data_IF_902090848687
#
_entry.id   IF_902090848687
#
_cell.length_a   1.000
_cell.length_b   1.000
_cell.length_c   1.000
_cell.angle_alpha   90.00
_cell.angle_beta   90.00
_cell.angle_gamma   90.00
#
_symmetry.space_group_name_H-M   'P 1'
#
loop_
_entity.id
_entity.type
_entity.pdbx_description
1 polymer ?
#
# COMPACT_ATOMS: atom_id res chain seq x y z
N UNK A 1 31.82 -12.14 -1.33
CA UNK A 1 31.58 -13.64 -1.93
C UNK A 1 30.56 -13.49 -3.03
N UNK A 2 30.24 -13.90 -3.31
CA UNK A 2 29.18 -14.29 -4.90
C UNK A 2 27.75 -14.98 -4.21
N UNK A 3 28.52 -15.75 -2.88
CA UNK A 3 27.13 -16.11 -1.49
C UNK A 3 26.53 -15.08 -0.64
N UNK A 4 27.21 -14.01 -0.57
CA UNK A 4 26.82 -13.39 0.30
C UNK A 4 26.41 -11.51 -0.22
N UNK A 5 25.37 -10.75 0.12
CA UNK A 5 24.82 -9.70 -0.49
C UNK A 5 24.76 -8.88 0.50
N UNK A 6 25.13 -7.74 0.96
CA UNK A 6 24.85 -6.78 2.26
C UNK A 6 24.23 -5.61 1.17
N UNK A 7 23.35 -4.85 1.37
CA UNK A 7 22.60 -3.77 1.19
C UNK A 7 22.56 -3.14 2.17
N UNK A 8 23.32 -1.43 2.32
CA UNK A 8 23.03 -0.53 3.66
C UNK A 8 22.19 0.89 2.61
N UNK A 9 20.83 1.22 3.18
CA UNK A 9 20.82 2.71 2.36
C UNK A 9 20.46 3.42 3.74
N UNK A 10 20.82 4.72 3.65
CA UNK A 10 20.37 5.87 4.67
C UNK A 10 19.66 6.50 3.92
N UNK A 11 18.42 7.07 3.84
CA UNK A 11 17.50 8.49 3.20
C UNK A 11 17.50 9.42 4.21
N UNK A 12 17.29 10.73 3.82
CA UNK A 12 16.81 11.81 4.76
C UNK A 12 16.28 12.68 4.28
N UNK A 13 15.12 13.17 4.60
CA UNK A 13 14.09 14.16 3.41
C UNK A 13 13.87 14.96 4.04
N UNK A 14 13.66 16.51 4.13
CA UNK A 14 12.56 17.38 4.98
C UNK A 14 12.41 18.35 4.33
N UNK A 15 11.69 18.82 5.07
CA UNK A 15 11.62 20.64 4.32
C UNK A 15 11.42 21.33 5.58
N UNK A 16 11.75 23.01 5.58
CA UNK A 16 11.83 23.63 7.19
C UNK A 16 11.81 25.23 6.36
N UNK A 17 10.99 25.58 6.84
CA UNK A 17 10.31 27.13 6.00
C UNK A 17 8.89 28.06 7.06
N UNK A 18 9.16 29.16 6.37
CA UNK A 18 7.76 30.20 6.91
C UNK A 18 6.53 29.72 5.76
N UNK A 19 5.42 29.50 6.07
CA UNK A 19 4.45 29.99 5.75
C UNK A 19 3.53 30.85 6.04
N UNK A 20 3.42 31.67 5.24
CA UNK A 20 1.74 32.72 5.64
C UNK A 20 0.45 32.18 6.26
N UNK A 21 -0.06 32.37 7.31
CA UNK A 21 -1.01 31.82 7.79
C UNK A 21 -2.46 32.46 7.10
N UNK A 22 -3.74 32.30 6.64
CA UNK A 22 -4.63 32.96 6.21
C UNK A 22 -5.07 33.69 6.93
N UNK A 23 -5.74 34.62 6.35
CA UNK A 23 -6.16 35.88 7.29
C UNK A 23 -5.45 37.10 8.12
N UNK A 24 -4.07 36.86 7.52
CA UNK A 24 -2.78 37.85 8.13
C UNK A 24 -2.88 38.02 9.72
N UNK A 25 -2.80 36.84 10.10
CA UNK A 25 -2.34 35.73 11.56
C UNK A 25 -0.78 35.67 11.41
N UNK A 26 0.07 36.09 10.81
CA UNK A 26 1.17 35.85 11.18
C UNK A 26 1.84 34.63 10.28
N UNK A 27 2.65 34.17 10.78
CA UNK A 27 3.57 33.24 10.23
C UNK A 27 3.93 31.57 10.76
N UNK A 28 3.65 31.03 10.40
CA UNK A 28 3.75 29.50 10.82
C UNK A 28 5.38 29.36 10.30
N UNK A 29 6.45 28.73 11.46
CA UNK A 29 7.76 27.89 10.99
C UNK A 29 7.01 26.38 11.00
N UNK A 30 6.96 25.81 9.48
CA UNK A 30 6.25 24.53 9.07
C UNK A 30 7.66 23.74 9.09
N UNK A 31 8.18 22.54 9.64
CA UNK A 31 9.18 21.71 9.34
C UNK A 31 8.33 20.44 9.39
N UNK A 32 8.97 19.72 8.79
CA UNK A 32 8.77 18.12 8.43
C UNK A 32 10.26 17.25 8.12
N UNK A 33 10.52 16.52 8.87
CA UNK A 33 11.92 15.47 8.15
C UNK A 33 11.07 14.35 8.58
N UNK A 34 12.16 13.71 7.64
CA UNK A 34 11.46 12.03 7.53
C UNK A 34 13.38 11.26 7.44
N UNK A 35 13.59 10.45 7.88
CA UNK A 35 14.69 9.69 7.87
C UNK A 35 14.40 8.39 7.61
N UNK A 36 15.41 7.12 6.83
CA UNK A 36 14.94 6.17 6.58
C UNK A 36 16.49 5.66 7.17
N UNK A 37 16.53 4.45 7.78
CA UNK A 37 17.82 3.54 7.34
C UNK A 37 17.41 1.67 7.07
N UNK A 38 17.61 1.41 6.37
CA UNK A 38 18.04 0.08 6.24
C UNK A 38 19.16 -0.65 6.20
N UNK A 39 19.10 -2.07 6.53
CA UNK A 39 20.32 -2.82 6.19
C UNK A 39 19.57 -4.21 5.53
N UNK A 40 20.05 -5.19 4.33
CA UNK A 40 19.11 -5.65 3.86
C UNK A 40 20.66 -7.19 3.31
N UNK A 41 20.53 -7.96 4.25
CA UNK A 41 21.56 -9.15 4.00
C UNK A 41 21.11 -10.32 3.81
N UNK A 42 21.59 -11.12 2.61
CA UNK A 42 21.26 -12.17 2.07
C UNK A 42 22.01 -13.16 1.55
N UNK A 43 21.89 -14.88 2.39
CA UNK A 43 22.92 -15.66 2.50
C UNK A 43 22.46 -16.56 1.28
N UNK A 44 22.90 -16.98 0.45
CA UNK A 44 22.92 -17.94 -0.74
C UNK A 44 23.48 -19.33 -0.13
N UNK A 45 22.66 -20.28 0.62
CA UNK A 45 23.34 -21.72 0.43
C UNK A 45 22.91 -22.15 -0.88
N UNK A 46 23.17 -23.64 -0.70
CA UNK A 46 23.45 -24.87 -1.75
C UNK A 46 21.65 -24.78 -2.53
N UNK A 47 20.53 -25.21 -1.51
CA UNK A 47 19.26 -25.27 -1.70
C UNK A 47 18.23 -24.35 -1.11
N UNK A 48 18.84 -23.10 -0.59
CA UNK A 48 17.82 -22.40 -0.08
C UNK A 48 18.34 -20.65 -0.01
N UNK A 49 17.76 -19.61 0.17
CA UNK A 49 18.36 -18.51 0.56
C UNK A 49 18.38 -18.28 1.75
N UNK A 50 18.66 -17.20 2.70
CA UNK A 50 18.47 -16.52 3.73
C UNK A 50 18.50 -15.17 4.03
N UNK A 51 17.31 -14.66 4.06
CA UNK A 51 17.58 -12.73 4.30
C UNK A 51 17.40 -12.36 5.41
N UNK A 52 17.82 -11.54 6.14
CA UNK A 52 18.19 -10.72 7.01
C UNK A 52 17.98 -9.58 7.08
N UNK A 53 16.88 -8.58 7.23
CA UNK A 53 17.05 -7.39 6.84
C UNK A 53 16.24 -6.28 8.65
N UNK A 54 16.82 -5.45 8.56
CA UNK A 54 16.40 -4.19 9.27
C UNK A 54 16.21 -2.82 8.95
N UNK A 55 15.22 -2.60 9.37
CA UNK A 55 13.89 -1.33 9.01
C UNK A 55 14.04 -0.14 10.06
N UNK A 56 14.95 0.85 10.19
CA UNK A 56 14.66 2.07 10.82
C UNK A 56 14.04 3.35 10.13
N UNK A 57 12.67 3.90 10.78
CA UNK A 57 12.17 5.44 9.50
C UNK A 57 11.88 5.95 11.38
N UNK A 58 12.23 7.23 10.84
CA UNK A 58 12.14 8.60 11.99
C UNK A 58 11.63 9.64 11.16
N UNK A 59 9.80 9.72 11.08
CA UNK A 59 9.47 10.90 11.28
C UNK A 59 9.28 11.95 11.90
N UNK A 60 9.15 13.25 12.14
CA UNK A 60 9.35 14.50 12.90
C UNK A 60 8.66 16.05 11.60
N UNK A 61 7.46 16.34 12.45
CA UNK A 61 6.80 17.30 12.33
C UNK A 61 6.03 18.46 13.13
N UNK A 62 5.66 19.27 12.79
CA UNK A 62 5.01 20.53 13.79
C UNK A 62 3.52 20.79 13.29
N UNK A 63 2.59 20.99 13.54
CA UNK A 63 1.14 21.07 13.49
C UNK A 63 1.06 23.26 13.51
N UNK A 64 0.08 23.81 13.12
CA UNK A 64 0.08 24.89 13.01
C UNK A 64 0.10 25.22 14.74
N UNK A 65 0.57 26.64 15.07
CA UNK A 65 0.96 27.38 16.02
C UNK A 65 -0.42 26.97 17.30
N UNK A 66 -1.53 27.34 16.75
CA UNK A 66 -2.75 27.15 18.09
C UNK A 66 -3.45 25.55 18.02
N UNK A 67 -2.89 24.79 17.49
CA UNK A 67 -2.90 23.42 17.53
C UNK A 67 -2.82 23.35 18.68
N UNK A 68 -3.79 21.98 19.60
CA UNK A 68 -3.68 21.85 20.73
C UNK A 68 -2.51 20.87 20.82
N UNK A 69 -2.48 19.87 19.68
CA UNK A 69 -0.87 19.37 19.71
C UNK A 69 0.40 20.12 19.14
N UNK A 70 1.14 20.80 19.43
CA UNK A 70 2.40 21.61 18.48
C UNK A 70 2.94 20.42 17.51
N UNK A 71 3.58 19.38 17.79
CA UNK A 71 4.75 18.72 17.72
C UNK A 71 4.10 16.82 17.37
N UNK A 72 4.52 16.09 16.47
CA UNK A 72 4.05 15.01 16.37
C UNK A 72 5.87 14.06 16.01
N UNK A 73 5.99 13.46 16.66
CA UNK A 73 7.29 11.60 16.10
C UNK A 73 6.78 10.70 15.70
N UNK A 74 7.18 9.78 14.49
CA UNK A 74 6.44 8.66 14.38
C UNK A 74 7.88 8.23 14.81
N UNK A 75 7.77 6.83 15.03
CA UNK A 75 9.07 6.28 15.07
C UNK A 75 8.81 4.60 14.65
N UNK A 76 9.31 3.91 13.56
CA UNK A 76 9.36 2.84 13.00
C UNK A 76 10.20 1.90 12.97
N UNK A 77 10.44 0.56 13.68
CA UNK A 77 11.41 -0.48 13.74
C UNK A 77 11.00 -1.96 12.80
N UNK A 78 11.75 -2.33 12.44
CA UNK A 78 11.19 -3.69 12.03
C UNK A 78 12.57 -4.67 11.36
N UNK A 79 12.60 -5.42 12.18
CA UNK A 79 13.51 -6.72 11.49
C UNK A 79 12.95 -7.94 10.85
N UNK A 80 13.01 -8.18 10.08
CA UNK A 80 12.59 -9.24 8.88
C UNK A 80 13.46 -10.47 9.31
N UNK A 81 13.48 -12.09 9.29
CA UNK A 81 13.69 -12.72 9.02
C UNK A 81 13.08 -13.57 8.01
N UNK A 82 13.79 -14.55 6.67
CA UNK A 82 12.98 -14.84 5.66
C UNK A 82 14.17 -16.29 5.35
N UNK A 83 13.59 -17.04 4.98
CA UNK A 83 14.14 -18.75 4.32
C UNK A 83 13.26 -18.60 3.21
N UNK A 84 13.99 -19.03 1.81
CA UNK A 84 13.22 -19.62 1.31
C UNK A 84 14.02 -20.45 0.27
N UNK A 85 13.28 -21.80 -0.30
CA UNK A 85 13.70 -22.88 -1.04
C UNK A 85 14.40 -22.21 -2.70
N UNK A 86 15.65 -22.55 -2.97
CA UNK A 86 16.10 -22.08 -4.01
C UNK A 86 16.00 -23.15 -5.08
N UNK A 87 15.95 -24.71 -4.67
CA UNK A 87 16.49 -25.99 -5.60
C UNK A 87 14.79 -26.11 -6.28
N UNK A 88 15.06 -26.03 -8.08
CA UNK A 88 13.62 -26.64 -8.28
C UNK A 88 13.47 -27.66 -8.85
N UNK A 89 14.48 -28.56 -8.44
CA UNK A 89 14.25 -30.09 -8.59
C UNK A 89 13.62 -30.66 -7.02
N UNK A 90 13.41 -30.24 -5.90
CA UNK A 90 12.36 -30.34 -5.37
C UNK A 90 11.20 -30.58 -5.73
N UNK A 91 10.09 -31.64 -5.33
CA UNK A 91 8.83 -32.03 -5.46
C UNK A 91 8.03 -30.58 -4.76
N UNK A 92 8.74 -30.24 -3.15
CA UNK A 92 7.68 -29.10 -2.57
C UNK A 92 9.04 -27.77 -2.32
N UNK A 93 8.58 -27.09 -2.90
CA UNK A 93 9.13 -25.24 -2.45
C UNK A 93 8.44 -24.94 -1.41
N UNK A 94 9.27 -23.89 -0.82
CA UNK A 94 8.76 -23.42 0.31
C UNK A 94 9.54 -21.82 0.35
N UNK A 95 8.74 -21.27 1.38
CA UNK A 95 9.18 -19.81 1.89
C UNK A 95 8.07 -19.58 3.32
N UNK A 96 9.56 -18.87 4.03
CA UNK A 96 8.74 -18.67 5.12
C UNK A 96 9.19 -17.04 5.85
N UNK A 97 8.86 -16.28 6.24
CA UNK A 97 9.35 -14.86 6.91
C UNK A 97 8.49 -14.74 8.20
N UNK A 98 9.53 -13.67 9.31
CA UNK A 98 8.76 -13.38 10.24
C UNK A 98 9.50 -11.81 10.26
N UNK A 99 8.45 -10.94 10.41
CA UNK A 99 8.71 -9.38 10.63
C UNK A 99 8.37 -9.13 12.23
N UNK A 100 9.26 -8.67 13.02
CA UNK A 100 9.08 -7.97 14.21
C UNK A 100 8.80 -6.67 14.37
N UNK A 101 7.68 -5.97 14.26
CA UNK A 101 7.41 -4.76 13.70
C UNK A 101 7.44 -3.54 15.26
N UNK A 102 8.20 -2.38 15.19
CA UNK A 102 7.47 -1.49 16.10
C UNK A 102 7.09 -0.37 15.71
N UNK A 103 5.88 0.53 16.11
CA UNK A 103 5.53 1.55 15.71
C UNK A 103 5.17 2.59 16.73
N UNK A 104 5.26 3.37 16.94
CA UNK A 104 5.23 4.26 17.76
C UNK A 104 5.20 5.88 17.55
N UNK A 105 3.45 6.01 17.85
CA UNK A 105 3.24 7.62 17.45
C UNK A 105 3.61 8.49 19.34
N UNK A 106 4.33 9.74 19.41
CA UNK A 106 4.33 10.48 19.99
C UNK A 106 4.04 12.25 19.67
N UNK A 107 3.49 12.68 20.54
CA UNK A 107 2.94 13.89 20.51
C UNK A 107 3.53 14.72 22.01
N UNK A 108 3.69 16.22 22.05
CA UNK A 108 4.48 17.00 22.73
C UNK A 108 3.51 17.03 24.22
N UNK A 109 2.16 16.94 24.05
CA UNK A 109 1.27 16.55 24.80
C UNK A 109 1.35 15.50 25.99
N UNK A 110 1.46 14.34 25.16
CA UNK A 110 1.70 12.61 26.23
C UNK A 110 0.24 12.04 25.79
N UNK A 111 -0.79 12.90 26.11
CA UNK A 111 -1.81 12.13 26.40
C UNK A 111 -1.75 10.89 24.76
N UNK A 112 -2.01 11.28 23.59
CA UNK A 112 -1.94 10.59 22.37
C UNK A 112 -0.71 9.57 22.19
N UNK A 113 0.02 9.87 23.15
CA UNK A 113 0.98 8.72 22.91
C UNK A 113 0.40 7.26 22.90
N UNK A 114 1.42 6.44 21.22
CA UNK A 114 0.30 5.52 21.35
C UNK A 114 1.63 4.24 20.97
N UNK A 115 1.79 2.70 21.24
CA UNK A 115 2.67 1.90 20.72
C UNK A 115 2.01 0.84 19.75
N UNK A 116 2.32 0.72 19.30
CA UNK A 116 2.25 -0.56 17.98
C UNK A 116 3.44 -2.08 17.98
N UNK A 117 3.21 -3.11 18.22
CA UNK A 117 3.97 -4.19 17.94
C UNK A 117 3.26 -5.40 17.31
N UNK A 118 3.78 -5.67 15.93
CA UNK A 118 3.26 -6.58 15.30
C UNK A 118 4.24 -7.65 14.82
N UNK A 119 3.69 -8.88 15.25
CA UNK A 119 4.91 -10.27 14.62
C UNK A 119 4.11 -10.45 13.58
N UNK A 120 4.37 -10.62 12.46
CA UNK A 120 3.92 -11.06 11.43
C UNK A 120 4.92 -12.49 10.60
N UNK A 121 4.20 -13.10 10.62
CA UNK A 121 4.46 -14.56 9.68
C UNK A 121 3.85 -14.72 8.57
N UNK A 122 4.81 -15.33 7.72
CA UNK A 122 4.11 -15.61 6.39
C UNK A 122 4.40 -16.76 6.03
N UNK A 123 4.18 -17.74 5.41
CA UNK A 123 5.12 -18.85 4.90
C UNK A 123 3.73 -19.34 3.60
N UNK A 124 4.92 -19.62 2.59
CA UNK A 124 4.35 -20.68 1.63
C UNK A 124 4.62 -21.47 1.22
N UNK A 125 3.96 -22.69 0.72
CA UNK A 125 4.27 -24.31 0.65
C UNK A 125 3.83 -24.67 -0.71
N UNK A 126 4.56 -25.02 -2.27
CA UNK A 126 3.75 -25.17 -3.73
C UNK A 126 4.70 -26.53 -3.43
N UNK A 127 3.85 -27.38 -4.70
CA UNK A 127 4.00 -28.69 -4.96
C UNK A 127 3.90 -28.52 -6.40
N UNK A 128 4.39 -29.14 -7.60
CA UNK A 128 4.44 -29.76 -8.60
C UNK A 128 3.30 -30.75 -9.13
N UNK A 129 2.14 -30.56 -9.96
CA UNK A 129 1.56 -31.64 -10.20
C UNK A 129 2.23 -32.10 -11.32
N UNK A 130 2.86 -31.20 -12.44
CA UNK A 130 3.33 -31.59 -13.53
C UNK A 130 3.98 -30.25 -13.91
N UNK A 131 4.67 -30.40 -15.12
CA UNK A 131 5.73 -29.17 -15.34
C UNK A 131 5.01 -28.05 -15.51
N UNK A 132 3.67 -28.20 -16.13
CA UNK A 132 2.84 -26.73 -16.16
C UNK A 132 1.88 -26.30 -14.87
N UNK A 133 2.09 -27.56 -13.94
CA UNK A 133 0.51 -27.36 -13.17
C UNK A 133 1.58 -27.47 -11.84
N UNK A 134 0.86 -26.58 -10.79
CA UNK A 134 1.01 -25.61 -9.42
C UNK A 134 0.10 -26.32 -8.63
N UNK A 135 0.23 -26.37 -7.32
CA UNK A 135 -0.72 -26.03 -6.15
C UNK A 135 -0.09 -25.80 -4.84
N UNK A 136 -0.37 -24.85 -4.47
CA UNK A 136 -0.26 -24.32 -3.05
C UNK A 136 -0.81 -23.91 -2.33
N UNK A 137 -0.21 -23.80 -0.92
CA UNK A 137 -0.72 -22.80 0.67
C UNK A 137 -0.26 -21.85 0.89
N UNK A 138 -0.71 -20.47 0.87
CA UNK A 138 -0.24 -19.52 1.76
C UNK A 138 -0.83 -19.49 3.33
N UNK A 139 -0.09 -18.87 4.61
CA UNK A 139 -0.01 -18.51 5.28
C UNK A 139 0.32 -17.30 5.67
N UNK A 140 -0.72 -16.58 6.39
CA UNK A 140 -0.13 -14.81 6.66
C UNK A 140 -0.88 -15.02 8.22
N UNK A 141 0.33 -14.94 9.37
CA UNK A 141 -0.40 -14.72 10.74
C UNK A 141 0.09 -13.29 11.49
N UNK A 142 -0.77 -12.33 11.90
CA UNK A 142 -0.41 -11.01 12.25
C UNK A 142 -0.76 -11.28 13.70
N UNK A 143 0.12 -11.17 14.45
CA UNK A 143 0.03 -10.74 16.13
C UNK A 143 -0.22 -9.53 16.32
N UNK A 144 -1.21 -8.27 16.94
CA UNK A 144 -1.15 -7.40 17.29
C UNK A 144 -1.25 -6.49 18.30
N UNK A 145 -0.32 -5.90 19.12
CA UNK A 145 -0.01 -6.11 20.81
C UNK A 145 0.06 -4.30 20.92
N UNK A 146 -1.07 -3.50 21.67
CA UNK A 146 -1.22 -2.59 22.05
C UNK A 146 -0.67 -1.76 23.32
N UNK A 147 0.32 -0.96 23.49
CA UNK A 147 0.33 -0.40 24.96
C UNK A 147 0.05 1.24 24.54
N UNK A 148 -0.08 1.99 25.72
CA UNK A 148 -0.37 3.39 26.08
C UNK A 148 -1.48 3.58 25.28
N UNK A 149 -2.58 2.95 25.01
CA UNK A 149 -4.10 3.20 24.65
C UNK A 149 -4.98 2.37 25.18
N UNK A 150 -6.32 2.51 24.43
CA UNK A 150 -7.82 1.60 24.72
C UNK A 150 -7.73 0.64 23.50
N UNK A 151 -6.92 0.33 22.46
CA UNK A 151 -6.83 -0.65 21.91
C UNK A 151 -6.65 -1.97 22.20
N UNK A 152 -7.79 -2.90 21.64
CA UNK A 152 -7.40 -4.36 21.80
C UNK A 152 -6.46 -5.09 21.34
N UNK A 153 -5.62 -5.99 21.63
CA UNK A 153 -4.72 -6.85 21.27
C UNK A 153 -5.29 -7.78 20.12
N UNK A 154 -4.99 -7.86 19.15
CA UNK A 154 -5.70 -9.44 18.40
C UNK A 154 -4.70 -9.88 17.35
N UNK A 155 -4.98 -11.28 16.95
CA UNK A 155 -4.24 -12.24 15.46
C UNK A 155 -5.07 -12.24 14.70
N UNK A 156 -4.74 -12.37 13.89
CA UNK A 156 -5.33 -12.44 12.51
C UNK A 156 -4.97 -13.93 11.30
N UNK A 157 -5.35 -14.43 11.44
CA UNK A 157 -4.72 -15.65 10.13
C UNK A 157 -5.43 -15.66 8.83
N UNK A 158 -4.49 -15.50 7.88
CA UNK A 158 -4.77 -15.44 6.51
C UNK A 158 -4.46 -17.03 5.59
N UNK A 159 -5.28 -17.57 5.29
CA UNK A 159 -4.92 -18.77 4.07
C UNK A 159 -5.68 -18.74 2.89
N UNK A 160 -4.38 -18.81 1.82
CA UNK A 160 -4.55 -18.70 0.37
C UNK A 160 -3.77 -19.93 -0.07
N UNK A 161 -4.97 -21.26 -0.03
CA UNK A 161 -5.10 -21.85 -1.27
C UNK A 161 -5.13 -21.60 -2.51
N UNK A 162 -4.13 -22.39 -3.43
CA UNK A 162 -4.10 -22.14 -5.24
C UNK A 162 -3.90 -23.01 -5.32
N UNK A 163 -4.41 -22.75 -6.72
CA UNK A 163 -3.73 -23.66 -7.85
C UNK A 163 -3.30 -22.60 -9.44
N UNK A 164 -1.90 -23.49 -9.69
CA UNK A 164 -1.63 -22.10 -11.10
C UNK A 164 -1.46 -23.73 -12.31
N UNK A 165 -2.40 -23.24 -13.46
CA UNK A 165 -1.48 -23.66 -14.87
C UNK A 165 -0.69 -22.89 -15.38
N UNK A 166 0.32 -22.81 -16.11
CA UNK A 166 1.08 -22.21 -16.84
C UNK A 166 1.73 -22.79 -17.71
N UNK A 167 0.98 -22.58 -19.38
CA UNK A 167 1.53 -23.13 -20.55
C UNK A 167 1.82 -22.07 -21.41
N UNK A 168 1.82 -22.29 -22.91
CA UNK A 168 2.56 -21.27 -23.56
C UNK A 168 1.27 -20.46 -23.77
N UNK A 169 -0.16 -20.49 -24.23
CA UNK A 169 -1.31 -19.84 -24.46
C UNK A 169 -1.90 -19.59 -23.09
N UNK A 170 -2.11 -20.34 -21.60
CA UNK A 170 -2.84 -20.06 -20.65
C UNK A 170 -1.66 -19.77 -19.74
N UNK A 171 -2.20 -18.82 -18.91
CA UNK A 171 -1.86 -18.67 -17.05
C UNK A 171 -3.05 -18.30 -16.67
N UNK A 172 -3.33 -19.40 -16.19
CA UNK A 172 -4.07 -19.63 -14.80
C UNK A 172 -3.70 -19.69 -13.47
N UNK A 173 -4.19 -18.78 -12.81
CA UNK A 173 -4.40 -19.11 -11.04
C UNK A 173 -5.58 -18.82 -10.32
N UNK A 174 -5.87 -19.48 -9.69
CA UNK A 174 -7.23 -20.12 -9.24
C UNK A 174 -7.43 -20.27 -7.77
N UNK A 175 -7.63 -19.48 -6.73
CA UNK A 175 -7.67 -19.81 -5.24
C UNK A 175 -8.66 -18.73 -4.22
N UNK A 176 -8.32 -18.59 -3.35
CA UNK A 176 -9.28 -18.13 -2.16
C UNK A 176 -8.24 -17.29 -1.20
N UNK A 177 -8.62 -15.78 -0.89
CA UNK A 177 -8.25 -15.98 0.85
C UNK A 177 -8.93 -16.17 1.81
N UNK A 178 -8.49 -16.62 2.66
CA UNK A 178 -9.42 -16.81 3.63
C UNK A 178 -8.97 -16.04 5.01
N UNK A 179 -9.73 -15.37 5.93
CA UNK A 179 -9.26 -14.37 6.85
C UNK A 179 -10.10 -14.34 7.75
N UNK A 180 -9.41 -14.91 9.48
CA UNK A 180 -10.30 -15.29 10.34
C UNK A 180 -9.07 -13.59 11.48
N UNK A 181 -10.31 -13.67 12.46
CA UNK A 181 -9.71 -12.41 13.44
C UNK A 181 -10.25 -12.74 14.49
N UNK A 182 -9.19 -12.94 15.99
CA UNK A 182 -9.35 -13.19 16.97
C UNK A 182 -9.33 -12.30 18.04
N UNK A 183 -10.03 -11.58 18.44
CA UNK A 183 -10.08 -10.25 19.72
C UNK A 183 -10.84 -9.24 18.75
N UNK A 184 -10.09 -8.42 18.17
CA UNK A 184 -10.94 -7.39 17.45
C UNK A 184 -10.99 -7.62 15.88
N UNK A 185 -12.14 -6.66 15.01
CA UNK A 185 -12.30 -7.10 13.96
C UNK A 185 -13.47 -8.29 13.63
N UNK A 186 -13.69 -8.27 12.34
CA UNK A 186 -14.52 -9.29 11.34
C UNK A 186 -14.09 -10.60 11.79
N UNK A 187 -14.63 -11.86 12.34
CA UNK A 187 -14.18 -12.76 12.48
C UNK A 187 -13.70 -13.47 11.07
N UNK A 188 -14.70 -13.49 10.43
CA UNK A 188 -14.35 -14.27 8.96
C UNK A 188 -14.69 -12.92 7.91
N UNK A 189 -13.30 -14.08 6.66
CA UNK A 189 -14.03 -13.34 5.40
C UNK A 189 -13.68 -13.79 4.40
N UNK A 190 -13.67 -14.46 3.51
CA UNK A 190 -13.27 -15.03 2.07
C UNK A 190 -13.29 -14.12 0.80
N UNK A 191 -12.27 -14.21 0.16
CA UNK A 191 -12.32 -12.82 -1.25
C UNK A 191 -11.71 -14.00 -1.99
N UNK A 192 -12.09 -14.42 -3.17
CA UNK A 192 -11.20 -14.51 -4.75
C UNK A 192 -9.99 -13.83 -4.71
N UNK A 193 -9.17 -15.15 -5.51
CA UNK A 193 -7.54 -14.76 -5.95
C UNK A 193 -7.81 -15.30 -7.40
N UNK A 194 -8.10 -15.16 -8.45
CA UNK A 194 -8.07 -15.61 -9.64
C UNK A 194 -7.75 -14.67 -10.84
N UNK A 195 -6.97 -15.35 -11.35
CA UNK A 195 -6.13 -14.49 -12.38
C UNK A 195 -6.15 -15.47 -13.98
N UNK A 196 -6.99 -15.26 -14.66
CA UNK A 196 -6.89 -15.81 -16.28
C UNK A 196 -6.17 -15.06 -17.56
N UNK A 197 -4.50 -15.56 -17.76
CA UNK A 197 -4.24 -14.85 -18.92
C UNK A 197 -4.19 -15.42 -20.47
N UNK A 198 -4.93 -15.50 -21.50
CA UNK A 198 -4.86 -16.62 -22.81
C UNK A 198 -4.06 -15.57 -23.93
N UNK A 199 -3.30 -15.50 -24.18
CA UNK A 199 -1.90 -16.05 -25.20
C UNK A 199 -2.52 -16.20 -26.74
N UNK A 200 -2.92 -15.37 -27.32
CA UNK A 200 -3.60 -15.74 -28.37
C UNK A 200 -2.69 -15.38 -29.66
N UNK A 201 -2.13 -14.76 -29.55
CA UNK A 201 -0.87 -14.80 -30.29
C UNK A 201 0.26 -13.92 -29.70
N UNK A 202 1.74 -14.06 -29.87
CA UNK A 202 2.74 -13.69 -29.78
C UNK A 202 2.98 -11.89 -29.20
N UNK A 203 1.60 -11.18 -29.29
CA UNK A 203 1.72 -10.28 -29.39
C UNK A 203 0.52 -9.68 -28.57
N UNK A 204 -0.41 -10.59 -28.73
CA UNK A 204 -1.72 -9.93 -27.80
C UNK A 204 -1.98 -10.96 -26.46
N UNK A 205 -2.40 -10.13 -25.74
CA UNK A 205 -2.84 -11.52 -24.29
C UNK A 205 -4.42 -10.60 -24.01
N UNK A 206 -5.63 -11.30 -23.93
CA UNK A 206 -6.61 -11.47 -23.06
C UNK A 206 -6.30 -11.95 -21.60
N UNK A 207 -6.89 -10.74 -20.20
CA UNK A 207 -6.78 -11.06 -19.57
C UNK A 207 -8.00 -10.50 -18.38
N UNK A 208 -8.33 -11.94 -17.69
CA UNK A 208 -9.29 -11.28 -16.76
C UNK A 208 -8.34 -11.82 -15.10
N UNK A 209 -9.21 -10.99 -14.15
CA UNK A 209 -8.60 -10.70 -12.33
C UNK A 209 -9.79 -10.64 -11.85
N UNK A 210 -10.07 -11.10 -10.69
CA UNK A 210 -10.85 -10.79 -9.29
C UNK A 210 -9.80 -11.22 -7.97
N UNK A 211 -9.30 -9.97 -7.74
CA UNK A 211 -8.59 -10.09 -6.28
C UNK A 211 -9.29 -9.80 -5.00
N UNK A 212 -8.97 -9.72 -3.75
CA UNK A 212 -9.57 -8.89 -2.56
C UNK A 212 -8.51 -9.45 -1.45
N UNK A 213 -8.84 -8.85 -0.43
CA UNK A 213 -8.04 -9.45 1.10
C UNK A 213 -7.83 -8.15 1.80
N UNK A 214 -7.70 -8.62 2.91
CA UNK A 214 -6.96 -7.77 3.87
C UNK A 214 -6.26 -6.92 4.12
N UNK A 215 -6.21 -5.40 4.00
CA UNK A 215 -5.05 -4.88 4.38
C UNK A 215 -5.48 -4.27 5.77
N UNK A 216 -3.99 -4.50 6.28
CA UNK A 216 -4.15 -3.97 8.09
C UNK A 216 -3.45 -2.51 7.93
N UNK A 217 -4.26 -1.87 9.15
CA UNK A 217 -4.51 -0.34 9.01
C UNK A 217 -3.52 -0.28 10.31
N UNK A 218 -2.23 -0.28 10.33
CA UNK A 218 -1.25 -0.39 11.30
C UNK A 218 -0.61 1.17 10.81
N UNK A 219 0.00 1.22 12.45
CA UNK A 219 0.00 2.91 12.96
C UNK A 219 1.00 3.38 11.20
N UNK A 220 1.82 2.26 10.99
CA UNK A 220 2.62 3.22 9.77
C UNK A 220 2.23 2.94 8.33
N UNK A 221 0.82 2.42 8.06
CA UNK A 221 -0.52 2.74 7.10
C UNK A 221 -0.93 4.12 7.21
N UNK A 222 -0.99 4.44 8.80
CA UNK A 222 -2.02 5.38 9.01
C UNK A 222 -1.45 6.45 9.07
N UNK A 223 0.15 6.22 9.34
CA UNK A 223 1.18 7.86 9.12
C UNK A 223 1.09 8.18 7.63
N UNK A 224 1.57 7.10 6.80
CA UNK A 224 1.28 6.98 5.42
C UNK A 224 0.72 7.68 4.66
N UNK A 225 -0.96 7.09 5.04
CA UNK A 225 -2.05 7.72 4.50
C UNK A 225 -2.13 9.11 5.02
N UNK A 226 -2.46 9.84 6.32
CA UNK A 226 -2.95 10.94 6.98
C UNK A 226 -1.69 11.05 8.21
N UNK A 227 -0.26 12.18 7.70
CA UNK A 227 0.65 12.04 8.99
C UNK A 227 -0.02 12.75 10.41
N UNK A 228 -0.59 13.54 9.59
CA UNK A 228 -1.70 14.59 10.69
C UNK A 228 -2.65 14.45 10.97
N UNK A 229 -3.04 13.09 10.46
CA UNK A 229 -4.57 12.59 11.33
C UNK A 229 -4.40 11.98 12.81
N UNK A 230 -4.88 12.24 13.51
CA UNK A 230 -4.99 11.70 15.26
C UNK A 230 -6.14 10.35 14.94
N UNK A 231 -5.61 9.00 15.75
CA UNK A 231 -6.26 7.68 15.57
C UNK A 231 -7.02 7.73 17.03
N UNK A 232 -8.07 8.44 17.24
CA UNK A 232 -9.01 8.41 18.35
C UNK A 232 -9.24 7.07 18.45
N UNK A 233 -10.01 5.91 17.88
CA UNK A 233 -10.34 4.80 17.61
C UNK A 233 -9.57 3.77 16.98
N UNK A 234 -9.66 2.48 17.54
CA UNK A 234 -9.19 1.26 17.01
C UNK A 234 -9.41 1.75 15.63
N UNK A 235 -8.50 1.53 14.44
CA UNK A 235 -9.33 0.65 13.27
C UNK A 235 -9.43 -0.62 13.05
N UNK A 236 -10.66 -0.75 11.83
CA UNK A 236 -10.58 -2.51 11.50
C UNK A 236 -9.51 -2.56 10.14
N UNK A 237 -9.43 -3.42 9.69
CA UNK A 237 -8.75 -3.71 8.75
C UNK A 237 -9.64 -3.30 7.40
N UNK A 238 -8.94 -2.62 6.38
CA UNK A 238 -9.67 -2.04 4.92
C UNK A 238 -9.39 -3.58 4.56
N UNK A 239 -10.97 -3.93 3.82
CA UNK A 239 -11.25 -4.92 3.07
C UNK A 239 -11.10 -4.84 2.49
N UNK A 240 -10.54 -5.17 1.30
CA UNK A 240 -11.12 -5.31 -0.29
C UNK A 240 -11.84 -6.88 -0.50
N UNK A 241 -13.14 -6.31 -0.74
CA UNK A 241 -14.12 -7.56 -1.27
C UNK A 241 -13.88 -8.09 -2.11
N UNK A 242 -13.68 -7.35 -3.14
CA UNK A 242 -13.39 -7.69 -4.48
C UNK A 242 -12.79 -6.56 -5.02
N UNK A 243 -11.66 -6.68 -6.12
CA UNK A 243 -11.04 -5.63 -7.21
C UNK A 243 -11.09 -6.43 -8.56
N UNK A 244 -11.91 -6.45 -9.18
CA UNK A 244 -11.84 -7.60 -10.84
C UNK A 244 -12.22 -6.43 -11.79
N UNK A 245 -10.90 -7.02 -12.89
CA UNK A 245 -10.57 -6.36 -13.89
C UNK A 245 -10.61 -7.32 -14.94
N UNK A 246 -10.80 -6.68 -16.21
CA UNK A 246 -10.47 -7.37 -17.59
C UNK A 246 -9.57 -6.64 -18.13
N UNK A 247 -8.45 -7.04 -19.13
CA UNK A 247 -7.97 -5.88 -20.03
C UNK A 247 -7.22 -7.05 -21.27
N UNK A 248 -7.07 -6.08 -21.82
CA UNK A 248 -5.88 -6.54 -23.28
C UNK A 248 -4.40 -5.93 -23.37
N UNK A 249 -3.32 -6.77 -23.80
CA UNK A 249 -1.98 -6.32 -23.22
C UNK A 249 -1.74 -6.64 -25.14
N UNK A 250 -0.83 -5.69 -25.60
CA UNK A 250 -0.75 -5.85 -26.88
C UNK A 250 0.30 -5.29 -27.12
N UNK A 251 1.88 -6.12 -28.20
CA UNK A 251 3.09 -5.12 -28.30
C UNK A 251 2.72 -5.59 -29.92
N UNK A 252 2.43 -4.58 -30.70
CA UNK A 252 1.47 -4.57 -31.86
C UNK A 252 3.15 -4.08 -33.01
N UNK A 253 4.33 -3.28 -32.35
CA UNK A 253 5.30 -2.83 -32.86
C UNK A 253 6.63 -3.26 -32.21
N UNK A 254 7.69 -3.60 -32.62
CA UNK A 254 8.79 -3.42 -31.70
C UNK A 254 9.10 -2.02 -30.77
N UNK A 255 9.21 -2.33 -29.62
CA UNK A 255 9.46 -1.64 -28.33
C UNK A 255 8.04 -1.33 -27.96
N UNK A 256 7.29 -1.31 -28.84
CA UNK A 256 5.60 -0.38 -28.27
C UNK A 256 4.85 -1.51 -28.11
N UNK A 257 4.69 -1.45 -26.39
CA UNK A 257 3.74 -1.85 -25.61
C UNK A 257 2.33 -0.96 -24.65
N UNK A 258 1.26 -1.94 -24.97
CA UNK A 258 0.06 -1.48 -24.47
C UNK A 258 -0.48 -2.41 -23.62
N UNK A 259 -1.47 -1.55 -22.82
CA UNK A 259 -2.36 -2.28 -21.81
C UNK A 259 -3.60 -1.39 -21.56
N UNK A 260 -4.94 -1.79 -22.20
CA UNK A 260 -5.99 -1.23 -21.42
C UNK A 260 -6.87 -2.29 -20.89
N UNK A 261 -7.49 -1.62 -19.55
CA UNK A 261 -7.99 -2.70 -18.62
C UNK A 261 -9.42 -1.50 -17.85
N UNK A 262 -10.55 -2.33 -17.65
CA UNK A 262 -11.39 -1.75 -16.72
C UNK A 262 -11.65 -2.53 -15.64
N UNK A 263 -12.22 -2.23 -15.09
CA UNK A 263 -12.84 -3.17 -13.64
C UNK A 263 -13.29 -2.24 -12.31
N UNK A 264 -14.18 -3.12 -11.02
CA UNK A 264 -14.59 -2.83 -10.32
C UNK A 264 -13.99 -3.18 -9.36
N UNK A 265 -13.91 -2.13 -8.08
CA UNK A 265 -13.58 -2.40 -6.72
C UNK A 265 -14.26 -2.27 -5.70
N UNK A 266 -14.43 -3.09 -4.66
CA UNK A 266 -15.48 -2.80 -3.57
C UNK A 266 -14.40 -2.84 -2.14
N UNK A 267 -14.50 -1.72 -1.36
CA UNK A 267 -13.77 -1.71 -0.19
C UNK A 267 -14.76 -1.60 0.75
N UNK A 268 -14.28 -2.18 1.99
CA UNK A 268 -14.78 -2.24 3.64
C UNK A 268 -14.24 -1.64 4.39
N UNK A 269 -14.65 -1.17 5.50
CA UNK A 269 -13.64 -0.17 6.01
C UNK A 269 -12.31 0.93 5.53
N UNK A 270 -12.61 1.40 4.72
CA UNK A 270 -11.93 2.45 3.61
C UNK A 270 -11.45 3.33 4.64
N UNK A 271 -10.24 3.90 4.92
CA UNK A 271 -9.55 4.54 5.51
C UNK A 271 -9.97 6.10 4.61
N UNK A 272 -10.42 7.36 5.47
CA UNK A 272 -10.99 8.42 4.87
C UNK A 272 -10.38 9.82 6.48
N UNK A 273 -9.73 10.94 5.92
CA UNK A 273 -9.71 11.67 6.83
C UNK A 273 -10.64 12.90 6.79
N UNK A 274 -10.74 13.44 8.09
CA UNK A 274 -12.01 14.71 8.20
C UNK A 274 -11.48 15.60 9.35
N UNK A 275 -11.73 16.81 9.29
CA UNK A 275 -11.58 17.77 10.11
C UNK A 275 -12.00 17.36 11.52
N UNK A 276 -11.15 17.14 12.59
CA UNK A 276 -11.46 16.48 13.52
C UNK A 276 -12.46 17.87 14.51
N UNK A 277 -14.05 17.16 14.75
CA UNK A 277 -14.41 17.82 15.50
C UNK A 277 -13.86 17.42 17.23
N UNK A 278 -13.31 18.33 17.51
CA UNK A 278 -13.21 18.97 19.07
C UNK A 278 -13.70 20.16 19.19
N UNK A 279 -15.20 19.43 19.80
CA UNK A 279 -15.98 20.83 21.11
C UNK A 279 -15.26 21.01 21.94
N UNK A 280 -13.94 21.71 21.65
CA UNK A 280 -13.57 22.88 23.00
C UNK A 280 -14.38 23.68 23.13
N UNK A 281 -14.65 23.74 24.26
CA UNK A 281 -15.61 24.74 25.13
C UNK A 281 -15.12 26.18 24.76
N UNK A 282 -14.54 26.26 23.76
CA UNK A 282 -13.20 27.47 23.59
C UNK A 282 -13.63 27.77 22.27
N UNK A 283 -14.42 27.58 20.98
CA UNK A 283 -14.69 28.13 19.82
C UNK A 283 -13.35 28.08 19.41
N UNK A 284 -12.51 27.37 19.78
CA UNK A 284 -10.93 27.53 18.90
C UNK A 284 -11.06 26.13 18.00
N UNK A 285 -10.62 26.42 16.76
CA UNK A 285 -10.54 25.81 15.30
C UNK A 285 -9.82 24.52 15.91
N UNK A 286 -9.45 23.64 16.07
CA UNK A 286 -8.64 22.44 15.82
C UNK A 286 -8.07 21.89 14.50
N UNK A 287 -6.52 22.63 14.23
CA UNK A 287 -6.31 21.87 12.52
C UNK A 287 -5.90 20.95 12.68
N UNK A 288 -6.62 19.76 13.58
CA UNK A 288 -6.13 18.73 13.53
C UNK A 288 -7.08 17.65 12.84
N UNK A 289 -6.73 16.51 12.40
CA UNK A 289 -7.95 15.43 11.03
C UNK A 289 -7.99 14.93 12.03
N UNK A 290 -9.14 13.93 12.05
CA UNK A 290 -8.95 12.56 12.21
C UNK A 290 -9.24 11.70 11.18
N UNK A 291 -8.90 10.06 11.42
CA UNK A 291 -8.82 9.51 10.80
C UNK A 291 -10.31 8.47 11.12
N UNK A 292 -10.99 8.38 9.66
CA UNK A 292 -12.62 7.72 9.98
C UNK A 292 -11.87 6.38 9.16
N UNK A 293 -13.35 5.66 9.04
CA UNK A 293 -14.10 3.99 8.17
C UNK A 293 -14.83 4.18 7.04
N UNK A 294 -15.18 4.13 5.81
CA UNK A 294 -16.77 3.97 5.08
C UNK A 294 -16.14 2.94 4.22
N UNK A 295 -17.14 2.58 3.93
CA UNK A 295 -17.69 1.57 2.84
C UNK A 295 -17.48 2.19 1.62
N UNK A 296 -16.80 1.84 0.40
CA UNK A 296 -16.25 2.75 -0.89
C UNK A 296 -16.16 1.66 -1.95
N UNK A 297 -16.67 2.34 -2.87
CA UNK A 297 -16.10 1.12 -4.34
C UNK A 297 -16.06 2.38 -5.67
N UNK A 298 -15.52 1.53 -6.85
CA UNK A 298 -15.41 2.47 -7.64
C UNK A 298 -15.93 1.79 -9.15
N UNK A 299 -15.92 2.30 -10.01
CA UNK A 299 -15.66 1.74 -11.17
C UNK A 299 -14.46 2.29 -12.04
N UNK A 300 -13.39 1.43 -12.75
CA UNK A 300 -11.93 1.85 -13.46
C UNK A 300 -12.20 1.27 -14.94
N UNK A 301 -11.28 2.98 -15.12
CA UNK A 301 -10.37 2.59 -16.80
C UNK A 301 -9.20 3.07 -16.58
N UNK A 302 -8.24 2.14 -17.53
CA UNK A 302 -6.85 2.94 -17.28
C UNK A 302 -6.24 2.27 -18.72
N UNK A 303 -5.82 3.10 -18.97
CA UNK A 303 -4.73 2.72 -20.04
C UNK A 303 -3.17 2.63 -19.48
N UNK A 304 -2.00 1.70 -20.15
CA UNK A 304 -1.03 2.00 -20.28
C UNK A 304 -0.16 1.95 -21.43
N UNK A 305 1.09 2.88 -21.96
CA UNK A 305 2.01 2.69 -23.38
C UNK A 305 3.23 2.41 -22.65
N UNK A 306 4.08 1.92 -23.65
CA UNK A 306 5.28 1.90 -22.82
C UNK A 306 6.19 1.87 -24.75
N UNK A 307 6.99 2.83 -24.66
CA UNK A 307 7.27 2.47 -25.63
C UNK A 307 8.85 3.36 -25.56
N UNK A 308 10.23 2.36 -26.62
CA UNK A 308 11.65 2.14 -26.35
C UNK A 308 12.40 1.81 -27.76
N UNK A 309 12.93 2.75 -27.94
CA UNK A 309 14.05 3.04 -29.28
C UNK A 309 15.20 2.91 -28.63
N UNK A 310 16.00 1.40 -29.16
CA UNK A 310 17.10 1.15 -29.09
C UNK A 310 17.32 1.23 -27.72
N UNK A 311 18.42 2.04 -27.22
CA UNK A 311 19.04 2.53 -25.55
C UNK A 311 19.16 4.12 -25.83
N UNK A 312 18.51 4.65 -26.94
CA UNK A 312 18.28 5.92 -27.10
C UNK A 312 16.99 6.69 -26.21
N UNK A 313 16.06 6.32 -26.43
CA UNK A 313 14.82 6.88 -26.21
C UNK A 313 14.14 5.64 -25.11
N UNK A 314 13.43 5.96 -24.21
CA UNK A 314 11.78 5.62 -23.38
C UNK A 314 11.11 5.99 -23.19
N UNK A 315 9.54 5.91 -23.63
CA UNK A 315 8.29 6.84 -23.05
C UNK A 315 7.40 5.75 -22.22
N UNK A 316 6.89 5.56 -20.97
CA UNK A 316 5.98 5.27 -20.71
C UNK A 316 4.88 6.16 -19.68
N UNK A 317 3.66 6.30 -20.18
CA UNK A 317 2.96 6.64 -19.74
C UNK A 317 1.71 5.19 -19.21
N UNK A 318 0.80 5.93 -18.07
CA UNK A 318 -0.19 5.74 -17.55
C UNK A 318 -1.43 6.33 -17.14
N UNK A 319 -2.68 6.39 -17.60
CA UNK A 319 -3.71 6.79 -17.21
C UNK A 319 -4.32 6.05 -16.37
N UNK A 320 -5.27 6.43 -14.92
CA UNK A 320 -6.49 5.57 -14.87
C UNK A 320 -7.51 6.78 -14.74
N UNK A 321 -8.71 6.64 -14.50
CA UNK A 321 -9.95 6.94 -14.24
C UNK A 321 -10.72 6.29 -13.28
N UNK A 322 -11.40 7.11 -12.41
CA UNK A 322 -11.98 6.18 -11.05
C UNK A 322 -13.13 6.57 -10.81
N UNK A 323 -14.46 6.38 -11.08
CA UNK A 323 -15.41 6.86 -10.57
C UNK A 323 -15.88 6.30 -9.27
N UNK A 324 -16.29 7.11 -8.59
CA UNK A 324 -15.95 7.12 -7.02
C UNK A 324 -17.56 6.92 -6.36
N UNK A 325 -18.43 5.52 -5.78
CA UNK A 325 -19.43 5.82 -5.00
C UNK A 325 -18.67 5.63 -2.95
N UNK A 326 -19.75 5.98 -2.69
CA UNK A 326 -19.78 5.66 -1.00
C UNK A 326 -20.69 5.48 -0.48
N UNK A 327 -20.96 4.30 -0.27
CA UNK A 327 -22.76 3.77 0.53
C UNK A 327 -23.37 5.49 1.19
N UNK A 328 -24.18 5.54 0.88
CA UNK A 328 -24.69 7.01 1.77
C UNK A 328 -25.72 5.99 2.64
N UNK A 329 -25.22 6.72 4.50
CA UNK A 329 -25.96 7.17 5.30
C UNK A 329 -26.60 7.97 5.60
N UNK A 330 -27.65 8.27 5.44
CA UNK A 330 -28.65 9.54 5.26
C UNK A 330 -28.43 10.76 6.32
N UNK A 331 -27.76 9.83 7.46
CA UNK A 331 -27.63 10.62 8.66
C UNK A 331 -26.04 11.30 9.19
N UNK A 332 -25.19 10.99 8.06
CA UNK A 332 -24.22 11.53 8.53
C UNK A 332 -23.14 11.95 7.17
N UNK A 333 -22.56 12.87 6.93
CA UNK A 333 -21.46 13.56 6.27
C UNK A 333 -20.41 12.42 5.91
N UNK A 334 -20.09 11.44 6.52
CA UNK A 334 -19.01 10.40 6.52
C UNK A 334 -18.56 9.80 5.19
N UNK A 335 -19.60 9.59 4.43
CA UNK A 335 -19.61 9.20 3.08
C UNK A 335 -19.14 10.06 1.92
N UNK A 336 -19.24 11.52 2.43
CA UNK A 336 -18.88 12.57 1.81
C UNK A 336 -17.73 12.65 1.70
N UNK A 337 -17.01 13.04 2.86
CA UNK A 337 -15.91 12.79 3.55
C UNK A 337 -14.86 11.60 3.02
N UNK A 338 -15.03 10.36 3.06
CA UNK A 338 -14.51 9.49 2.37
C UNK A 338 -14.45 9.98 0.52
N UNK A 339 -15.36 10.60 0.08
CA UNK A 339 -14.96 10.54 -1.06
C UNK A 339 -13.81 12.04 -1.35
N UNK A 340 -13.77 12.59 -0.77
CA UNK A 340 -13.40 13.92 -0.84
C UNK A 340 -11.34 14.07 -1.37
N UNK A 341 -10.77 12.97 -1.39
CA UNK A 341 -9.39 12.34 -0.93
C UNK A 341 -9.46 11.33 -2.28
N UNK A 342 -10.07 10.93 -2.46
CA UNK A 342 -10.37 10.05 -3.60
C UNK A 342 -9.81 10.01 -5.27
N UNK A 343 -8.64 10.05 -5.52
CA UNK A 343 -8.38 9.85 -6.83
C UNK A 343 -9.26 9.96 -7.85
N UNK A 344 -10.07 11.11 -8.81
CA UNK A 344 -11.22 10.57 -10.00
C UNK A 344 -9.90 10.36 -11.23
N UNK A 345 -9.07 10.68 -11.30
CA UNK A 345 -8.12 10.78 -12.22
C UNK A 345 -6.70 10.64 -12.16
N UNK A 346 -5.69 9.53 -12.51
CA UNK A 346 -4.31 9.91 -12.18
C UNK A 346 -3.76 9.54 -13.15
N UNK A 347 -2.73 10.12 -13.76
CA UNK A 347 -1.66 10.20 -14.99
C UNK A 347 -0.55 10.44 -14.48
N UNK A 348 0.71 9.21 -15.13
CA UNK A 348 2.26 9.53 -14.68
C UNK A 348 2.84 9.43 -16.22
N UNK A 349 3.39 10.09 -16.08
CA UNK A 349 4.32 10.45 -17.25
C UNK A 349 5.68 9.88 -16.87
N UNK A 350 6.56 9.34 -17.79
CA UNK A 350 8.19 9.40 -17.76
C UNK A 350 8.74 8.83 -19.05
N UNK A 351 9.73 10.06 -19.20
CA UNK A 351 10.80 10.02 -20.43
C UNK A 351 11.95 9.93 -19.67
N UNK A 352 13.25 8.68 -20.57
CA UNK A 352 14.47 8.48 -20.64
C UNK A 352 14.59 9.02 -22.06
N UNK A 353 15.76 9.76 -22.10
CA UNK A 353 16.64 10.35 -23.07
C UNK A 353 18.36 9.98 -23.14
N UNK A 354 18.40 9.13 -23.39
CA UNK A 354 20.34 9.17 -23.93
C UNK A 354 20.63 10.08 -25.42
N UNK A 355 21.05 11.06 -25.66
CA UNK A 355 21.12 11.68 -26.23
C UNK A 355 22.66 11.41 -26.99
N UNK A 356 23.95 10.82 -26.15
CA UNK A 356 24.88 10.27 -26.01
C UNK A 356 25.30 9.61 -24.93
N UNK A 357 26.06 8.37 -24.94
CA UNK A 357 26.16 7.53 -23.48
C UNK A 357 26.64 7.77 -22.71
N UNK A 358 27.24 9.38 -22.70
CA UNK A 358 27.77 10.06 -20.96
C UNK A 358 26.47 10.81 -20.17
N UNK A 359 24.80 10.80 -21.13
CA UNK A 359 24.30 11.66 -20.84
C UNK A 359 22.75 11.39 -20.74
N UNK A 360 22.42 10.99 -19.38
CA UNK A 360 21.05 10.99 -19.34
C UNK A 360 20.11 11.77 -18.98
N UNK A 361 19.12 12.45 -19.97
CA UNK A 361 17.57 12.83 -19.11
C UNK A 361 16.69 12.27 -18.91
N UNK A 362 16.06 12.53 -17.72
CA UNK A 362 14.97 11.94 -17.26
C UNK A 362 14.06 12.80 -17.11
N UNK A 363 12.64 13.08 -17.19
CA UNK A 363 11.82 13.57 -17.09
C UNK A 363 10.30 12.88 -16.72
N UNK A 364 10.22 13.29 -15.14
CA UNK A 364 9.09 12.49 -14.53
C UNK A 364 7.40 13.24 -14.58
N UNK A 365 6.20 13.00 -15.05
CA UNK A 365 5.36 14.33 -14.81
C UNK A 365 4.24 13.44 -13.98
N UNK A 366 3.33 14.03 -13.16
CA UNK A 366 2.72 13.32 -12.21
C UNK A 366 1.48 13.96 -12.45
N UNK A 367 0.06 13.15 -12.50
CA UNK A 367 -0.92 14.56 -12.20
C UNK A 367 -2.30 13.58 -11.37
N UNK A 368 -2.68 14.23 -10.65
CA UNK A 368 -3.79 13.57 -9.77
C UNK A 368 -4.89 14.33 -9.19
N UNK A 369 -6.23 14.45 -10.19
CA UNK A 369 -7.58 14.88 -9.72
C UNK A 369 -8.34 14.95 -9.14
N UNK A 370 -8.95 15.09 -7.80
CA UNK A 370 -9.54 14.66 -6.86
C UNK A 370 -11.34 15.02 -7.01
N UNK A 371 -12.05 14.11 -6.44
CA UNK A 371 -13.38 14.67 -6.93
C UNK A 371 -13.99 15.65 -5.80
N UNK A 372 -14.56 16.52 -6.94
CA UNK A 372 -15.19 17.28 -5.77
C UNK A 372 -16.33 17.24 -5.17
N UNK A 373 -16.08 17.75 -3.80
CA UNK A 373 -17.62 16.94 -3.17
C UNK A 373 -18.37 18.66 -3.34
N UNK A 374 -19.84 18.11 -3.72
CA UNK A 374 -20.97 19.47 -4.23
C UNK A 374 -21.00 19.98 -2.58
N UNK A 375 -20.47 21.19 -2.25
CA UNK A 375 -20.73 22.20 -1.11
C UNK A 375 -19.48 23.15 -0.78
N UNK A 376 -18.72 22.92 -0.79
CA UNK A 376 -17.91 24.08 -0.37
C UNK A 376 -17.44 24.37 -1.60
N UNK A 377 -17.93 26.39 -2.16
CA UNK A 377 -17.26 27.05 -2.80
C UNK A 377 -16.04 27.54 -1.82
#
# INVERSE_FOLDING_TARGET
SDRDRLNLNFRMNGMDGKLDLPDNDGKWNSYYYRTHANMDYVHRFRKADLNVAGNFGLSNFNFLPDAAVRKQKFISGDIHFGVKSTDTELPLRFSAETNLMLYERQYDSGFLNSREYIVRTKALVTGGISDEQTVGIGFAMDNVLYKNNHFENYTSLGLNPHYRLENDDWKIHIGALVDMAFGFGKKFRATPDVAVEYNFSDSYILYAQAKGGRLQNDFRRLETFCPYGQVSSQPDATYEQINAAIGFKASPAIGLWLNLYGGYQNLKDDLFFQPADFESAANEYSPMLSIGQWNTSNIYAGAEIRYGYKNVFSFSATGVYRNWDAKDDSQSNAGAYALVYKPAFEADLHIDVHPVSALLLNLGYRHISREKVEGNK
#
